data_IF_369322962596
#
_entry.id   IF_369322962596
#
_cell.length_a   1.000
_cell.length_b   1.000
_cell.length_c   1.000
_cell.angle_alpha   90.00
_cell.angle_beta   90.00
_cell.angle_gamma   90.00
#
_symmetry.space_group_name_H-M   'P 1'
#
loop_
_entity.id
_entity.type
_entity.pdbx_description
1 polymer ?
#
# COMPACT_ATOMS: atom_id res chain seq x y z
N UNK A 1 7.58 23.80 16.15
CA UNK A 1 6.18 22.83 16.16
C UNK A 1 6.09 22.59 17.65
N UNK A 2 4.88 22.75 18.17
CA UNK A 2 4.40 22.42 19.29
C UNK A 2 4.49 20.96 19.32
N UNK A 3 5.03 20.63 20.54
CA UNK A 3 5.56 19.12 20.67
C UNK A 3 4.68 18.61 21.18
N UNK A 4 3.36 17.81 19.79
CA UNK A 4 2.24 16.63 20.42
C UNK A 4 2.62 15.37 21.10
N UNK A 5 1.67 15.35 22.25
CA UNK A 5 1.89 14.79 22.99
C UNK A 5 0.69 13.71 22.90
N UNK A 6 0.45 12.44 23.70
CA UNK A 6 -0.32 11.65 24.08
C UNK A 6 -1.26 12.22 24.61
N UNK A 7 -1.30 12.93 25.52
CA UNK A 7 -2.15 13.85 26.27
C UNK A 7 -2.76 14.78 26.23
N UNK A 8 -2.36 14.68 24.51
CA UNK A 8 -3.21 15.79 23.74
C UNK A 8 -4.22 15.68 23.12
N UNK A 9 -5.05 14.08 23.09
CA UNK A 9 -5.82 13.60 22.40
C UNK A 9 -6.87 13.48 23.19
N UNK A 10 -8.46 13.09 22.94
CA UNK A 10 -9.39 13.19 23.38
C UNK A 10 -9.52 11.32 23.84
N UNK A 11 -9.60 11.11 25.64
CA UNK A 11 -9.91 9.09 25.91
C UNK A 11 -10.41 9.02 24.99
N UNK A 12 -10.02 7.60 24.63
CA UNK A 12 -10.93 6.42 23.60
C UNK A 12 -10.39 7.06 22.10
N UNK A 13 -10.00 8.05 21.72
CA UNK A 13 -9.76 8.16 20.14
C UNK A 13 -9.34 6.63 19.73
N UNK A 14 -9.88 6.75 18.81
CA UNK A 14 -9.63 5.50 17.54
C UNK A 14 -9.14 5.89 15.84
N UNK A 15 -9.50 7.07 15.69
CA UNK A 15 -9.14 7.25 14.53
C UNK A 15 -8.58 8.56 14.65
N UNK A 16 -7.25 8.43 14.27
CA UNK A 16 -6.43 9.41 14.17
C UNK A 16 -5.73 9.80 12.62
N UNK A 17 -6.52 11.22 12.38
CA UNK A 17 -5.76 11.15 11.15
C UNK A 17 -4.78 12.73 11.25
N UNK A 18 -3.27 12.68 11.24
CA UNK A 18 -3.04 14.31 10.98
C UNK A 18 -2.66 15.12 9.77
N UNK A 19 -2.72 16.42 10.13
CA UNK A 19 -2.73 17.50 9.10
C UNK A 19 -1.29 17.01 8.31
N UNK A 20 -1.57 17.96 6.98
CA UNK A 20 -0.34 17.73 6.06
C UNK A 20 0.91 18.29 6.62
N UNK A 21 0.79 19.49 7.46
CA UNK A 21 2.32 19.61 7.99
C UNK A 21 2.71 19.09 8.84
N UNK A 22 2.23 17.86 9.49
CA UNK A 22 2.95 16.95 10.84
C UNK A 22 3.86 16.38 10.36
N UNK A 23 5.30 16.80 10.71
CA UNK A 23 6.16 15.48 10.43
C UNK A 23 6.61 15.88 12.24
N UNK A 24 6.17 15.44 12.88
CA UNK A 24 6.53 14.82 14.40
C UNK A 24 6.95 13.74 14.50
N UNK A 25 8.46 12.75 15.17
CA UNK A 25 7.87 11.96 15.59
C UNK A 25 6.97 11.03 16.36
N UNK A 26 6.36 10.30 15.66
CA UNK A 26 5.33 9.01 16.79
C UNK A 26 5.93 8.40 17.99
N UNK A 27 7.01 7.99 18.32
CA UNK A 27 7.47 7.10 19.50
C UNK A 27 6.62 7.36 20.76
N UNK A 28 5.83 6.12 20.72
CA UNK A 28 4.88 5.87 22.29
C UNK A 28 3.59 7.07 22.24
N UNK A 29 3.20 7.85 21.58
CA UNK A 29 2.86 8.91 21.64
C UNK A 29 1.38 8.87 21.27
N UNK A 30 0.93 7.81 20.20
CA UNK A 30 -0.40 6.84 19.82
C UNK A 30 -0.72 6.31 20.86
N UNK A 31 -2.08 6.58 20.89
CA UNK A 31 -2.59 5.83 22.14
C UNK A 31 -2.95 3.99 21.14
N UNK A 32 -3.00 3.25 22.39
CA UNK A 32 -3.25 1.79 22.16
C UNK A 32 -4.79 1.82 21.55
N UNK A 33 -5.66 2.86 21.71
CA UNK A 33 -7.03 2.73 21.35
C UNK A 33 -6.83 2.80 19.75
N UNK A 34 -6.25 3.55 19.09
CA UNK A 34 -6.07 4.06 17.98
C UNK A 34 -6.03 2.74 17.06
N UNK A 35 -7.08 2.85 16.16
CA UNK A 35 -7.26 1.42 15.08
C UNK A 35 -7.28 1.55 13.84
N UNK A 36 -7.45 3.02 12.78
CA UNK A 36 -6.88 3.68 12.26
C UNK A 36 -6.20 5.03 12.08
N UNK A 37 -5.09 4.65 11.23
CA UNK A 37 -3.82 6.17 11.23
C UNK A 37 -3.58 6.34 9.64
N UNK A 38 -4.08 7.62 9.75
CA UNK A 38 -3.49 8.35 8.45
C UNK A 38 -2.46 9.42 8.89
N UNK A 39 -1.63 9.76 8.01
CA UNK A 39 0.53 10.58 8.22
C UNK A 39 -0.30 11.38 7.33
N UNK A 40 -0.14 12.64 7.03
CA UNK A 40 -0.47 13.53 5.82
C UNK A 40 0.98 13.86 5.04
N UNK A 41 0.67 14.61 4.60
CA UNK A 41 1.46 15.24 3.11
C UNK A 41 3.00 14.87 3.53
N UNK A 42 3.15 15.86 3.74
CA UNK A 42 4.48 16.16 4.63
C UNK A 42 5.15 15.78 5.53
N UNK A 43 4.38 14.17 6.14
CA UNK A 43 5.05 13.19 6.82
C UNK A 43 6.52 12.51 6.45
N UNK A 44 7.65 12.83 7.08
CA UNK A 44 8.61 11.69 7.00
C UNK A 44 9.33 11.59 7.88
N UNK A 45 8.69 11.00 8.64
CA UNK A 45 9.75 10.60 9.92
C UNK A 45 9.60 9.33 9.78
N UNK A 46 10.15 8.16 10.72
CA UNK A 46 10.06 6.71 10.95
C UNK A 46 8.35 6.97 12.19
N UNK A 47 8.22 5.27 11.50
CA UNK A 47 7.15 5.00 12.29
C UNK A 47 7.54 3.50 12.90
N UNK A 48 8.58 3.90 13.42
CA UNK A 48 8.75 2.43 14.97
C UNK A 48 7.67 2.90 15.87
N UNK A 49 7.65 1.58 16.45
CA UNK A 49 7.15 1.98 17.57
C UNK A 49 5.34 2.57 17.46
N UNK A 50 4.21 2.07 16.27
CA UNK A 50 3.46 2.41 16.26
C UNK A 50 2.33 1.19 17.07
N UNK A 51 1.62 1.19 18.00
CA UNK A 51 0.74 0.59 18.57
C UNK A 51 0.30 -0.77 17.64
N UNK A 52 -0.11 -2.09 18.44
CA UNK A 52 -0.50 -2.73 17.56
C UNK A 52 -1.78 -2.98 17.58
N UNK A 53 -2.53 -2.13 17.40
CA UNK A 53 -4.28 -2.30 17.50
C UNK A 53 -4.66 -1.33 16.48
N UNK A 54 -3.42 -0.70 15.43
CA UNK A 54 -3.89 -0.26 14.45
C UNK A 54 -3.80 -1.46 13.24
N UNK A 55 -5.31 -1.15 12.64
CA UNK A 55 -5.52 -1.93 11.43
C UNK A 55 -5.29 -1.42 9.88
N UNK A 56 -5.87 -0.16 10.29
CA UNK A 56 -5.79 0.37 9.01
C UNK A 56 -4.71 1.60 8.81
N UNK A 57 -3.71 1.41 7.92
CA UNK A 57 -2.60 2.56 7.89
C UNK A 57 -2.28 3.25 6.78
N UNK A 58 -2.64 4.60 6.84
CA UNK A 58 -2.00 5.52 5.31
C UNK A 58 -1.56 6.25 5.60
N UNK A 59 -0.49 6.52 5.12
CA UNK A 59 0.34 7.14 4.31
C UNK A 59 0.03 8.28 3.09
N UNK A 60 0.26 9.82 2.93
CA UNK A 60 -0.85 10.43 1.91
C UNK A 60 0.21 10.80 1.05
N UNK A 61 1.49 11.29 1.05
CA UNK A 61 2.41 12.44 0.45
C UNK A 61 3.95 11.59 0.49
N UNK A 62 5.04 12.41 1.61
CA UNK A 62 6.08 12.32 1.23
C UNK A 62 7.08 11.03 1.85
N UNK A 63 6.17 10.59 2.36
CA UNK A 63 6.73 9.25 3.48
C UNK A 63 7.52 8.50 2.07
N UNK A 64 8.82 8.21 2.70
CA UNK A 64 9.37 7.75 1.40
C UNK A 64 10.83 7.08 2.46
N UNK A 65 10.38 6.61 3.92
CA UNK A 65 11.63 5.70 5.06
C UNK A 65 11.38 4.56 4.74
N UNK A 66 12.79 3.67 4.77
CA UNK A 66 13.15 2.27 4.31
C UNK A 66 11.55 1.60 5.74
N UNK A 67 11.15 0.69 5.40
CA UNK A 67 10.52 -0.16 6.50
C UNK A 67 10.77 -1.21 6.90
N UNK A 68 11.63 -1.22 7.92
CA UNK A 68 12.53 -2.30 8.57
C UNK A 68 11.32 -3.51 9.23
N UNK A 69 10.19 -3.90 9.35
CA UNK A 69 8.98 -4.53 10.25
C UNK A 69 8.67 -3.57 11.44
N UNK A 70 8.37 -2.32 10.50
CA UNK A 70 7.76 -1.43 11.88
C UNK A 70 6.71 -1.16 11.24
N UNK A 71 5.72 -1.90 10.65
CA UNK A 71 4.18 -1.91 10.68
C UNK A 71 3.53 -2.78 11.42
N UNK A 72 2.98 -2.57 12.44
CA UNK A 72 1.80 -3.53 12.94
C UNK A 72 1.56 -4.76 12.78
N UNK A 73 1.79 -5.88 13.31
CA UNK A 73 1.37 -7.12 12.36
C UNK A 73 -0.57 -7.27 12.37
N UNK A 74 -1.15 -6.34 13.16
CA UNK A 74 -2.59 -6.22 13.06
C UNK A 74 -3.34 -5.35 12.07
N UNK A 75 -2.02 -5.03 11.32
CA UNK A 75 -2.74 -3.96 9.76
C UNK A 75 -3.14 -4.86 9.08
N UNK A 76 -4.16 -4.38 8.63
CA UNK A 76 -5.34 -5.07 7.27
C UNK A 76 -5.27 -4.20 6.18
N UNK A 77 -5.17 -2.78 6.59
CA UNK A 77 -5.12 -2.00 4.86
C UNK A 77 -3.97 -0.99 5.38
N UNK A 78 -3.07 -1.16 4.47
CA UNK A 78 -2.08 -0.47 3.86
C UNK A 78 -2.37 0.26 2.91
N UNK A 79 -1.78 1.41 2.83
CA UNK A 79 -1.72 2.36 1.34
C UNK A 79 -0.52 3.31 1.54
N UNK A 80 0.32 3.20 1.07
CA UNK A 80 1.40 3.84 0.77
C UNK A 80 1.43 5.12 0.03
N UNK A 81 2.19 6.59 0.25
CA UNK A 81 2.05 7.72 0.20
C UNK A 81 2.34 7.54 -1.30
N UNK A 82 2.37 8.88 -2.07
CA UNK A 82 2.65 9.31 -3.17
C UNK A 82 4.23 9.11 -3.53
N UNK A 83 5.25 9.74 -2.83
CA UNK A 83 6.33 9.58 -2.89
C UNK A 83 7.46 8.39 -2.71
N UNK A 84 5.90 6.83 -1.85
CA UNK A 84 7.21 6.21 -1.09
C UNK A 84 7.39 5.06 -2.20
N UNK A 85 8.74 4.88 -2.68
CA UNK A 85 9.94 4.23 -3.46
C UNK A 85 11.01 3.25 -3.01
N UNK A 86 10.55 3.17 -1.57
CA UNK A 86 11.52 1.87 -1.05
C UNK A 86 11.07 0.48 -1.30
N UNK A 87 11.94 -0.56 -0.73
CA UNK A 87 12.23 -1.79 -1.16
C UNK A 87 11.12 -2.24 -0.49
N UNK A 88 10.39 -3.31 -0.30
CA UNK A 88 9.52 -4.02 -0.13
C UNK A 88 9.64 -5.18 1.08
N UNK A 89 10.81 -5.35 1.03
CA UNK A 89 11.67 -6.79 1.65
C UNK A 89 11.28 -6.79 3.14
N UNK A 90 9.83 -8.17 3.25
CA UNK A 90 9.31 -8.17 4.45
C UNK A 90 9.49 -7.41 5.62
N UNK A 91 8.82 -6.18 4.39
CA UNK A 91 8.46 -4.61 4.99
C UNK A 91 6.59 -4.91 5.33
N UNK A 92 6.55 -5.70 4.73
CA UNK A 92 4.35 -5.81 4.66
C UNK A 92 4.16 -7.36 5.56
N UNK A 93 3.34 -6.94 6.33
CA UNK A 93 2.86 -7.77 7.12
C UNK A 93 2.00 -9.12 6.68
N UNK A 94 1.78 -9.94 6.86
CA UNK A 94 1.26 -11.34 6.70
C UNK A 94 -0.21 -11.18 6.79
N UNK A 95 -1.19 -9.86 7.94
CA UNK A 95 -2.22 -9.66 7.86
C UNK A 95 -2.79 -8.65 6.85
N UNK A 96 -1.42 -8.03 6.04
CA UNK A 96 -2.39 -6.99 4.87
C UNK A 96 -3.46 -7.80 3.90
N UNK A 97 -4.36 -7.28 4.11
CA UNK A 97 -5.34 -7.93 2.55
C UNK A 97 -5.53 -7.07 1.56
N UNK A 98 -5.49 -5.84 2.33
CA UNK A 98 -5.40 -4.85 0.68
C UNK A 98 -4.04 -3.78 1.26
N UNK A 99 -3.96 -3.94 0.08
CA UNK A 99 -2.29 -3.21 -0.21
C UNK A 99 -2.72 -2.38 -1.41
N UNK A 100 -1.98 -1.26 -1.52
CA UNK A 100 -2.04 -0.15 -1.99
C UNK A 100 -0.78 0.58 -2.14
N UNK A 101 -0.08 1.00 -2.90
CA UNK A 101 0.99 1.70 -3.69
C UNK A 101 0.70 2.99 -4.03
N UNK A 102 1.54 4.02 -3.89
CA UNK A 102 1.14 5.46 -4.03
C UNK A 102 2.16 5.61 -5.72
N UNK A 103 2.00 6.86 -6.31
CA UNK A 103 2.11 7.34 -7.40
C UNK A 103 4.08 6.82 -8.20
N UNK A 104 5.14 7.21 -7.17
CA UNK A 104 6.28 6.73 -7.69
C UNK A 104 6.68 5.19 -7.11
N UNK A 105 6.26 4.55 -6.37
CA UNK A 105 6.54 3.00 -6.43
C UNK A 105 6.50 2.11 -8.01
N UNK A 106 8.18 2.15 -7.98
CA UNK A 106 8.33 1.04 -8.84
C UNK A 106 9.72 0.60 -8.83
N UNK A 107 9.57 -0.41 -7.25
CA UNK A 107 10.65 -1.74 -6.84
C UNK A 107 10.24 -2.86 -7.44
N UNK A 108 10.89 -3.99 -7.52
CA UNK A 108 10.67 -5.30 -7.71
C UNK A 108 9.62 -5.81 -6.44
N UNK A 109 8.84 -7.07 -7.17
CA UNK A 109 7.78 -6.99 -6.11
C UNK A 109 7.86 -8.96 -5.54
N UNK A 110 8.98 -9.16 -6.27
CA UNK A 110 8.96 -11.09 -6.33
C UNK A 110 9.20 -11.52 -5.26
N UNK A 111 8.03 -12.25 -5.01
CA UNK A 111 7.77 -12.95 -3.64
C UNK A 111 8.08 -11.85 -2.11
N UNK A 112 7.92 -10.66 -2.43
CA UNK A 112 7.76 -9.83 -1.40
C UNK A 112 6.11 -9.05 -1.31
N UNK A 113 4.96 -9.50 -1.55
CA UNK A 113 3.48 -9.08 -1.76
C UNK A 113 3.13 -10.44 -0.97
N UNK A 114 2.86 -10.39 0.45
CA UNK A 114 1.62 -11.04 0.82
C UNK A 114 0.91 -12.24 0.41
N UNK A 115 0.96 -13.58 1.48
CA UNK A 115 0.06 -14.37 0.42
C UNK A 115 -0.93 -13.65 1.15
N UNK A 116 -1.62 -13.31 1.94
CA UNK A 116 -2.51 -13.31 2.55
C UNK A 116 -3.61 -11.91 1.71
N UNK A 117 -2.63 -10.93 0.94
CA UNK A 117 -3.47 -9.87 -0.28
C UNK A 117 -4.50 -10.44 -0.71
N UNK A 118 -5.72 -9.84 -1.14
CA UNK A 118 -6.73 -10.42 -2.01
C UNK A 118 -6.80 -8.88 -3.06
N UNK A 119 -6.62 -7.59 -2.36
CA UNK A 119 -6.42 -6.40 -3.27
C UNK A 119 -5.12 -5.99 -3.23
N UNK A 120 -4.78 -5.46 -4.51
CA UNK A 120 -3.36 -5.11 -4.98
C UNK A 120 -3.60 -3.79 -6.09
N UNK A 121 -3.19 -2.91 -5.75
CA UNK A 121 -3.38 -1.76 -6.03
C UNK A 121 -1.74 -0.92 -6.52
N UNK A 122 -1.38 -0.91 -7.55
CA UNK A 122 -0.23 -0.22 -8.24
C UNK A 122 -0.39 0.99 -8.98
N UNK A 123 -0.39 2.30 -8.68
CA UNK A 123 -0.40 3.29 -8.85
C UNK A 123 0.83 3.96 -10.44
N UNK A 124 0.84 5.03 -10.82
CA UNK A 124 0.71 5.86 -11.88
C UNK A 124 2.55 4.80 -12.55
N UNK A 125 3.60 5.22 -11.66
CA UNK A 125 5.11 4.90 -12.26
C UNK A 125 5.66 3.25 -12.58
N UNK A 126 4.65 2.57 -11.97
CA UNK A 126 4.89 1.10 -11.67
C UNK A 126 4.83 0.39 -12.88
N UNK A 127 6.24 -0.13 -13.17
CA UNK A 127 6.24 -1.00 -14.20
C UNK A 127 7.82 -1.72 -14.20
N UNK A 128 7.30 -2.84 -13.23
CA UNK A 128 7.51 -4.21 -12.83
C UNK A 128 7.66 -5.04 -13.37
N UNK A 129 8.01 -6.03 -13.43
CA UNK A 129 7.68 -7.51 -13.67
C UNK A 129 6.93 -8.57 -12.43
N UNK A 130 5.87 -8.37 -13.16
CA UNK A 130 5.01 -9.18 -12.27
C UNK A 130 4.45 -10.79 -12.51
N UNK A 131 5.32 -11.39 -13.56
CA UNK A 131 4.62 -12.44 -13.65
C UNK A 131 4.91 -13.75 -12.74
N UNK A 132 3.96 -14.44 -12.34
CA UNK A 132 4.60 -15.34 -11.29
C UNK A 132 4.93 -14.38 -10.13
N UNK A 133 4.21 -13.06 -9.76
CA UNK A 133 4.58 -12.60 -8.37
C UNK A 133 3.77 -12.50 -7.79
N UNK A 134 2.43 -12.55 -8.69
CA UNK A 134 1.04 -11.62 -8.06
C UNK A 134 0.72 -12.71 -7.06
N UNK A 135 0.63 -12.93 -5.82
CA UNK A 135 -0.14 -14.26 -4.89
C UNK A 135 -1.17 -14.62 -5.43
N UNK A 136 -1.46 -15.92 -5.09
CA UNK A 136 -2.78 -16.96 -5.37
C UNK A 136 -4.19 -16.10 -4.55
N UNK A 137 -3.99 -15.12 -3.84
CA UNK A 137 -4.95 -14.87 -2.98
C UNK A 137 -5.34 -13.59 -3.32
N UNK A 138 -4.98 -13.20 -4.64
CA UNK A 138 -5.43 -11.52 -4.96
C UNK A 138 -6.62 -11.53 -5.97
N UNK A 139 -7.87 -11.44 -5.11
CA UNK A 139 -8.82 -11.30 -5.93
C UNK A 139 -8.84 -10.22 -7.45
N UNK A 140 -8.56 -8.81 -6.68
CA UNK A 140 -8.75 -7.46 -7.67
C UNK A 140 -7.38 -6.93 -7.57
N UNK A 141 -7.02 -7.02 -8.95
CA UNK A 141 -5.68 -6.00 -9.17
C UNK A 141 -5.83 -5.29 -10.19
N UNK A 142 -5.10 -3.97 -9.00
CA UNK A 142 -5.07 -2.87 -10.37
C UNK A 142 -3.86 -2.36 -10.82
N UNK A 143 -3.36 -1.93 -12.33
CA UNK A 143 -2.17 -1.85 -12.57
C UNK A 143 -1.88 -0.07 -13.24
N UNK A 144 -0.76 0.12 -13.03
CA UNK A 144 -0.08 1.33 -13.02
C UNK A 144 -0.40 1.96 -14.76
N UNK A 145 -0.44 3.30 -14.38
CA UNK A 145 -0.55 3.63 -15.52
C UNK A 145 0.40 3.63 -16.34
N UNK A 146 1.65 3.62 -16.48
CA UNK A 146 2.71 3.72 -17.57
C UNK A 146 3.04 1.79 -17.63
N UNK A 147 1.98 1.00 -16.53
CA UNK A 147 2.63 -0.85 -16.92
C UNK A 147 2.50 -0.52 -17.89
N UNK A 148 3.37 -1.72 -19.05
CA UNK A 148 3.66 -1.84 -20.61
C UNK A 148 4.15 -3.31 -20.44
N UNK A 149 4.39 -4.07 -19.57
CA UNK A 149 4.83 -5.25 -19.52
C UNK A 149 3.55 -6.30 -19.94
N UNK A 150 4.19 -7.59 -20.26
CA UNK A 150 3.62 -8.67 -20.71
C UNK A 150 2.37 -9.68 -19.32
N UNK A 151 1.39 -9.62 -19.21
CA UNK A 151 0.44 -9.93 -18.65
C UNK A 151 -0.14 -11.96 -18.76
N UNK A 152 0.93 -12.31 -18.85
CA UNK A 152 1.07 -13.78 -19.68
C UNK A 152 0.02 -14.61 -19.20
N UNK A 153 0.86 -14.39 -17.83
CA UNK A 153 0.05 -15.01 -16.87
C UNK A 153 -0.11 -14.85 -15.78
N UNK A 154 -1.63 -14.45 -14.85
CA UNK A 154 -2.06 -14.21 -13.64
C UNK A 154 -2.53 -15.31 -12.87
N UNK A 155 -2.71 -15.57 -11.85
CA UNK A 155 -3.12 -16.34 -10.82
C UNK A 155 -4.27 -16.18 -11.17
N UNK A 156 -5.20 -18.15 -10.91
CA UNK A 156 -6.81 -18.03 -12.01
C UNK A 156 -7.56 -16.89 -10.69
N UNK A 157 -7.44 -16.80 -9.18
CA UNK A 157 -7.89 -15.80 -8.52
C UNK A 157 -8.28 -14.18 -9.20
N UNK A 158 -7.73 -13.77 -9.83
CA UNK A 158 -7.37 -12.52 -10.30
C UNK A 158 -8.81 -12.29 -11.00
N UNK A 159 -10.13 -12.17 -10.37
CA UNK A 159 -10.95 -12.00 -11.33
C UNK A 159 -11.58 -10.60 -11.77
N UNK A 160 -10.92 -9.70 -11.02
CA UNK A 160 -10.86 -8.25 -11.41
C UNK A 160 -9.92 -8.26 -12.10
N UNK A 161 -9.72 -6.92 -13.16
CA UNK A 161 -8.28 -6.63 -13.21
C UNK A 161 -8.68 -4.93 -14.09
N UNK A 162 -7.61 -4.00 -13.59
CA UNK A 162 -7.97 -2.35 -14.00
C UNK A 162 -6.76 -2.15 -14.34
N UNK A 163 -6.83 -1.78 -15.40
CA UNK A 163 -5.92 -1.39 -16.85
C UNK A 163 -6.02 -0.25 -17.09
N UNK A 164 -4.78 0.54 -17.91
CA UNK A 164 -5.17 1.82 -18.65
C UNK A 164 -5.29 1.61 -19.95
N UNK A 165 -6.51 2.42 -20.73
CA UNK A 165 -6.81 2.13 -22.06
C UNK A 165 -5.51 2.52 -22.99
N UNK A 166 -4.35 2.69 -22.23
CA UNK A 166 -2.37 3.05 -23.52
C UNK A 166 -2.94 1.03 -23.28
N UNK A 167 -2.59 0.45 -22.21
CA UNK A 167 -2.20 -0.95 -22.13
C UNK A 167 -3.38 -1.56 -23.01
N UNK A 168 -4.39 -1.31 -23.04
CA UNK A 168 -5.27 -2.25 -23.46
C UNK A 168 -4.91 -1.64 -24.86
N UNK A 169 -5.46 -0.58 -25.92
CA UNK A 169 -4.85 -0.30 -26.85
C UNK A 169 -3.74 -1.44 -27.53
N UNK A 170 -2.60 -1.50 -26.58
CA UNK A 170 -1.29 -1.84 -27.56
C UNK A 170 -1.32 -3.41 -27.38
N UNK A 171 -1.69 -3.88 -25.84
CA UNK A 171 -1.28 -5.17 -25.18
C UNK A 171 -2.59 -6.34 -24.83
N UNK A 172 -3.67 -6.16 -25.63
CA UNK A 172 -4.84 -6.14 -25.39
C UNK A 172 -4.95 -7.96 -25.23
N UNK A 173 -4.13 -8.42 -26.55
CA UNK A 173 -3.94 -9.78 -26.46
C UNK A 173 -3.07 -10.51 -25.53
N UNK A 174 -2.37 -10.03 -24.68
CA UNK A 174 -2.19 -10.58 -23.17
C UNK A 174 -2.55 -10.35 -22.12
N UNK A 175 -4.08 -10.04 -22.03
CA UNK A 175 -5.28 -10.29 -20.80
C UNK A 175 -5.18 -11.15 -21.12
N UNK A 176 -5.37 -12.27 -19.49
CA UNK A 176 -5.57 -13.91 -18.99
C UNK A 176 -6.89 -13.33 -19.28
N UNK A 177 -7.54 -14.47 -19.86
CA UNK A 177 -9.11 -15.21 -20.06
C UNK A 177 -9.11 -15.46 -18.73
N UNK A 178 -8.99 -15.52 -17.68
CA UNK A 178 -9.36 -15.93 -16.23
C UNK A 178 -10.00 -14.74 -15.46
N UNK A 179 -9.81 -13.21 -16.28
CA UNK A 179 -10.20 -12.12 -15.87
C UNK A 179 -11.85 -12.28 -16.17
N UNK A 180 -12.27 -11.84 -15.05
CA UNK A 180 -14.24 -11.73 -15.19
C UNK A 180 -14.42 -10.76 -15.56
N UNK A 181 -13.95 -9.24 -14.92
CA UNK A 181 -14.13 -8.13 -14.90
C UNK A 181 -13.05 -7.44 -15.14
N UNK A 182 -12.98 -6.76 -16.46
CA UNK A 182 -12.39 -5.47 -16.53
C UNK A 182 -12.40 -4.40 -16.96
N UNK A 183 -12.43 -3.73 -15.84
CA UNK A 183 -11.88 -1.97 -16.21
C UNK A 183 -10.83 -1.30 -16.55
N UNK A 184 -11.02 -0.42 -17.74
CA UNK A 184 -10.28 0.25 -18.61
C UNK A 184 -10.45 2.06 -18.45
N UNK A 185 -9.65 2.28 -17.85
CA UNK A 185 -9.40 3.56 -17.16
C UNK A 185 -9.33 4.15 -17.86
#
# INVERSE_FOLDING_TARGET
MRNWTKNCLPEGITRLKFGDYFDGELDQKIPSTVTHLTLGWFFKQSIKGLPQSITHLKFVGEFNQPINKDIPTSVTHLTFGVCFNQSIDRSIPESVTHLIFGEYFNQPIKGRIPSSVQYLEFDRHFDQEIEGHIPDSVVELRLGENFDRPLISLPASVEKLTIYKRYYKQRRAWIPKSVKELFVV
#
